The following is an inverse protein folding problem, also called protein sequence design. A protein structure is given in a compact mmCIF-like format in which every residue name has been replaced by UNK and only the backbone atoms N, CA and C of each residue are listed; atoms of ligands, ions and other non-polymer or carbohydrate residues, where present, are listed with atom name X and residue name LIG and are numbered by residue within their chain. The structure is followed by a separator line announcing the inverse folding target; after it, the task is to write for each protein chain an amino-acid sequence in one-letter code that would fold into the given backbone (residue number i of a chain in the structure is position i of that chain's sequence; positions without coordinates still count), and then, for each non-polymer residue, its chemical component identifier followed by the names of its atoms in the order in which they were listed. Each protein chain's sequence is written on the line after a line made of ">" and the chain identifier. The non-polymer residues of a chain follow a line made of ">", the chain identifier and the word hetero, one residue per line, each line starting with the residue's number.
data_IF_159622345441
#
_entry.id   IF_159622345441
#
_cell.length_a   1.000
_cell.length_b   1.000
_cell.length_c   1.000
_cell.angle_alpha   90.00
_cell.angle_beta   90.00
_cell.angle_gamma   90.00
#
_symmetry.space_group_name_H-M   'P 1'
#
loop_
_entity.id
_entity.type
_entity.pdbx_description
1 polymer ?
#
# COMPACT_ATOMS: atom_id res chain seq x y z
N UNK A 1 -0.83 14.34 -12.32
CA UNK A 1 -1.18 12.76 -12.47
C UNK A 1 -2.64 12.80 -12.38
N UNK A 2 -3.49 11.63 -13.13
CA UNK A 2 -4.95 11.50 -12.96
C UNK A 2 -5.01 10.32 -12.01
N UNK A 3 -5.94 10.45 -11.06
CA UNK A 3 -6.04 9.51 -10.26
C UNK A 3 -7.41 8.73 -10.36
N UNK A 4 -7.32 7.59 -10.07
CA UNK A 4 -8.55 7.00 -10.55
C UNK A 4 -8.37 6.00 -8.91
N UNK A 5 -9.20 5.60 -7.67
CA UNK A 5 -9.03 4.73 -6.82
C UNK A 5 -10.31 3.86 -7.17
N UNK A 6 -10.08 2.50 -6.91
CA UNK A 6 -11.47 1.69 -6.99
C UNK A 6 -11.33 1.01 -6.03
N UNK A 7 -12.61 1.19 -5.01
CA UNK A 7 -12.88 0.28 -3.52
C UNK A 7 -14.05 -1.00 -4.37
N UNK A 8 -13.05 -1.91 -3.99
CA UNK A 8 -13.97 -3.07 -3.92
C UNK A 8 -14.23 -4.09 -2.27
N UNK A 9 -14.86 -4.84 -2.23
CA UNK A 9 -14.51 -6.03 -1.28
C UNK A 9 -16.51 -6.65 -0.78
N UNK A 10 -15.83 -7.30 0.26
CA UNK A 10 -17.26 -7.58 0.56
C UNK A 10 -18.33 -7.01 1.15
N UNK A 11 -19.65 -7.44 0.86
CA UNK A 11 -20.51 -6.41 1.15
C UNK A 11 -20.35 -6.36 2.92
N UNK A 12 -21.00 -4.82 3.74
CA UNK A 12 -20.43 -4.70 4.88
C UNK A 12 -19.20 -4.55 5.27
N UNK A 13 -17.95 -4.69 4.34
CA UNK A 13 -16.88 -4.36 4.82
C UNK A 13 -16.65 -3.34 5.06
N UNK A 14 -17.02 -1.92 4.78
CA UNK A 14 -16.71 -0.91 4.91
C UNK A 14 -16.49 -0.17 3.74
N UNK A 15 -17.03 -0.53 2.66
CA UNK A 15 -16.71 0.19 1.47
C UNK A 15 -17.29 1.97 1.01
N UNK A 16 -18.97 2.01 2.03
CA UNK A 16 -19.18 3.26 1.95
C UNK A 16 -18.25 4.31 3.16
N UNK A 17 -17.56 3.43 4.01
CA UNK A 17 -16.67 4.31 5.20
C UNK A 17 -15.70 4.95 4.04
N UNK A 18 -15.12 3.91 3.43
CA UNK A 18 -13.95 4.10 2.60
C UNK A 18 -13.87 5.33 1.48
N UNK A 19 -14.70 5.00 0.38
CA UNK A 19 -15.72 6.39 -0.30
C UNK A 19 -15.65 8.06 0.41
N UNK A 20 -16.77 7.84 1.30
CA UNK A 20 -16.67 8.72 2.22
C UNK A 20 -14.94 9.61 3.10
N UNK A 21 -14.02 8.55 3.46
CA UNK A 21 -12.70 9.10 3.49
C UNK A 21 -12.15 9.49 2.48
N UNK A 22 -12.40 8.97 1.06
CA UNK A 22 -11.81 9.56 -0.08
C UNK A 22 -12.21 10.89 -0.57
N UNK A 23 -13.57 11.44 -0.51
CA UNK A 23 -14.38 12.41 -0.68
C UNK A 23 -14.12 13.62 0.29
N UNK A 24 -14.13 13.18 1.53
CA UNK A 24 -12.89 13.81 2.37
C UNK A 24 -11.76 14.89 2.29
N UNK A 25 -10.80 13.26 1.29
CA UNK A 25 -9.64 13.83 1.11
C UNK A 25 -9.57 14.45 -0.58
N UNK A 26 -10.68 15.05 -0.87
CA UNK A 26 -10.64 15.76 -2.46
C UNK A 26 -11.03 14.59 -3.75
N UNK A 27 -11.53 13.29 -3.51
CA UNK A 27 -12.34 12.49 -4.42
C UNK A 27 -12.81 12.83 -5.03
N UNK A 28 -13.27 13.16 -6.29
CA UNK A 28 -14.51 12.35 -7.00
C UNK A 28 -15.43 11.54 -6.64
N UNK A 29 -16.05 10.74 -5.73
CA UNK A 29 -16.84 9.50 -5.53
C UNK A 29 -18.17 9.92 -6.75
N UNK A 30 -17.90 8.12 -6.96
CA UNK A 30 -18.83 7.29 -7.61
C UNK A 30 -19.42 6.28 -6.93
N UNK A 31 -20.40 6.14 -6.41
CA UNK A 31 -21.27 4.84 -5.74
C UNK A 31 -21.52 4.49 -6.59
N UNK A 32 -21.36 3.07 -6.49
CA UNK A 32 -22.04 1.23 -7.30
C UNK A 32 -21.94 1.48 -9.04
N UNK A 33 -21.26 1.98 -9.14
CA UNK A 33 -20.91 2.06 -10.71
C UNK A 33 -20.36 0.52 -11.75
N UNK A 34 -21.46 0.17 -12.33
CA UNK A 34 -20.96 -0.80 -12.89
C UNK A 34 -19.24 -1.09 -14.02
N UNK A 35 -18.88 -2.32 -13.54
CA UNK A 35 -17.29 -2.95 -14.38
C UNK A 35 -17.17 -1.98 -15.65
N UNK A 36 -18.38 -2.72 -16.12
CA UNK A 36 -18.59 -1.87 -18.14
C UNK A 36 -18.50 -1.18 -18.37
N UNK A 37 -18.73 0.39 -16.86
CA UNK A 37 -18.18 1.45 -17.31
C UNK A 37 -17.66 2.12 -16.98
N UNK A 38 -16.22 1.46 -16.40
CA UNK A 38 -14.79 2.09 -16.01
C UNK A 38 -14.24 2.89 -17.39
N UNK A 39 -14.95 2.20 -18.70
CA UNK A 39 -14.02 2.62 -19.82
C UNK A 39 -14.16 4.07 -20.20
N UNK A 40 -15.66 4.18 -19.91
CA UNK A 40 -16.26 6.00 -20.20
C UNK A 40 -15.95 6.62 -19.28
N UNK A 41 -15.14 6.13 -17.15
CA UNK A 41 -14.52 6.56 -16.54
C UNK A 41 -13.24 7.64 -17.07
N UNK A 42 -12.67 7.04 -17.66
CA UNK A 42 -11.43 7.48 -18.42
C UNK A 42 -11.27 8.46 -19.19
N UNK A 43 -12.26 8.57 -19.97
CA UNK A 43 -12.57 9.72 -21.00
C UNK A 43 -13.39 11.01 -20.03
N UNK A 44 -13.84 10.91 -18.54
CA UNK A 44 -14.26 12.29 -17.74
C UNK A 44 -13.05 12.38 -16.83
N UNK A 45 -12.02 11.63 -16.79
CA UNK A 45 -10.87 12.22 -16.30
C UNK A 45 -10.36 13.21 -16.76
N UNK A 46 -10.17 13.62 -18.01
CA UNK A 46 -9.64 14.34 -19.09
C UNK A 46 -10.02 15.80 -18.89
N UNK A 47 -11.85 15.55 -18.80
CA UNK A 47 -12.87 16.92 -18.93
C UNK A 47 -12.45 17.64 -17.57
N UNK A 48 -12.88 17.64 -16.29
CA UNK A 48 -13.44 17.90 -15.42
C UNK A 48 -12.93 17.86 -14.09
N UNK A 49 -11.96 16.60 -13.34
CA UNK A 49 -11.36 15.98 -12.12
C UNK A 49 -10.12 15.01 -12.78
N UNK A 50 -9.62 15.66 -11.92
CA UNK A 50 -7.63 14.68 -11.65
C UNK A 50 -7.75 13.81 -10.92
N UNK A 51 -9.16 13.49 -9.79
CA UNK A 51 -8.76 12.62 -8.92
C UNK A 51 -10.09 11.80 -8.83
N UNK A 52 -10.46 10.94 -9.26
CA UNK A 52 -11.71 10.45 -9.25
C UNK A 52 -11.65 8.67 -8.10
N UNK A 53 -12.69 8.70 -7.21
CA UNK A 53 -13.00 6.95 -6.64
C UNK A 53 -14.43 6.86 -7.05
N UNK A 54 -14.34 5.66 -6.80
CA UNK A 54 -15.48 4.63 -7.59
C UNK A 54 -15.41 3.37 -6.61
N UNK A 55 -16.62 3.35 -6.36
CA UNK A 55 -17.00 2.02 -5.68
C UNK A 55 -17.54 0.66 -6.82
N UNK A 56 -17.06 -0.37 -6.84
CA UNK A 56 -17.34 -1.79 -7.54
C UNK A 56 -17.76 -2.77 -6.39
N UNK A 57 -19.54 -3.60 -6.57
CA UNK A 57 -19.63 -4.39 -5.41
C UNK A 57 -19.77 -5.18 -6.58
N UNK A 58 -20.47 -6.45 -5.33
CA UNK A 58 -20.48 -8.12 -6.13
C UNK A 58 -21.80 -7.90 -6.73
N UNK A 59 -22.38 -7.22 -7.15
CA UNK A 59 -23.67 -6.60 -7.57
C UNK A 59 -23.46 -5.97 -8.99
N UNK A 60 -22.32 -6.35 -9.30
CA UNK A 60 -22.20 -5.42 -10.92
C UNK A 60 -21.52 -6.48 -11.41
N UNK A 61 -22.86 -6.30 -12.34
CA UNK A 61 -22.35 -7.74 -14.24
C UNK A 61 -20.89 -7.74 -14.47
N UNK A 62 -20.43 -8.66 -14.60
CA UNK A 62 -18.97 -8.78 -15.15
C UNK A 62 -18.22 -8.28 -13.77
N UNK A 63 -18.01 -8.47 -12.70
CA UNK A 63 -17.09 -7.73 -12.05
C UNK A 63 -15.80 -9.02 -12.12
N UNK A 64 -15.98 -10.24 -12.75
CA UNK A 64 -14.47 -10.91 -13.21
C UNK A 64 -13.77 -10.41 -14.70
N UNK A 65 -14.73 -9.67 -15.31
CA UNK A 65 -14.01 -8.18 -16.07
C UNK A 65 -12.89 -7.72 -15.84
N UNK A 66 -13.14 -6.58 -14.59
CA UNK A 66 -12.59 -5.77 -13.56
C UNK A 66 -10.93 -5.45 -14.03
N UNK A 67 -10.53 -7.31 -13.83
CA UNK A 67 -8.47 -7.31 -13.98
C UNK A 67 -8.17 -6.65 -15.38
N UNK A 68 -9.34 -6.93 -16.43
CA UNK A 68 -8.86 -6.58 -17.83
C UNK A 68 -9.06 -5.31 -18.15
N UNK A 69 -10.27 -4.22 -17.12
CA UNK A 69 -10.45 -2.79 -17.86
C UNK A 69 -9.45 -2.25 -16.80
N UNK A 70 -9.08 -2.72 -15.34
CA UNK A 70 -7.94 -2.01 -14.88
C UNK A 70 -6.65 -1.96 -15.41
N UNK A 71 -6.19 -3.47 -16.38
CA UNK A 71 -4.77 -3.03 -17.54
C UNK A 71 -5.17 -2.27 -18.31
N UNK A 72 -6.44 -2.06 -19.03
CA UNK A 72 -6.59 -1.07 -19.97
C UNK A 72 -6.56 0.20 -19.33
N UNK A 73 -6.63 0.48 -18.37
CA UNK A 73 -6.73 2.04 -17.93
C UNK A 73 -5.54 2.53 -17.31
N UNK A 74 -4.60 1.54 -16.99
CA UNK A 74 -3.23 1.54 -16.56
C UNK A 74 -2.02 2.09 -18.24
N UNK A 75 -2.79 1.45 -19.15
CA UNK A 75 -1.69 1.74 -20.14
C UNK A 75 -2.25 3.01 -20.97
N UNK A 76 -3.49 3.56 -20.30
CA UNK A 76 -4.03 5.06 -20.99
C UNK A 76 -3.05 5.69 -20.03
N UNK A 77 -1.96 5.61 -19.18
CA UNK A 77 -1.28 6.29 -18.50
C UNK A 77 -2.11 7.01 -17.18
N UNK A 78 -3.26 6.13 -16.41
CA UNK A 78 -4.03 6.79 -15.55
C UNK A 78 -3.25 5.90 -14.15
N UNK A 79 -2.96 6.56 -12.97
CA UNK A 79 -2.70 5.96 -12.08
C UNK A 79 -4.04 5.43 -11.51
N UNK A 80 -4.04 3.84 -11.33
CA UNK A 80 -5.05 2.94 -10.75
C UNK A 80 -4.50 2.33 -9.50
N UNK A 81 -5.02 2.55 -8.79
CA UNK A 81 -5.10 2.13 -7.42
C UNK A 81 -6.27 1.27 -7.14
N UNK A 82 -6.21 -0.15 -6.57
CA UNK A 82 -7.40 -0.47 -6.15
C UNK A 82 -7.02 -1.08 -4.45
N UNK A 83 -8.45 -0.64 -3.80
CA UNK A 83 -9.11 -1.12 -2.44
C UNK A 83 -9.92 -1.53 -2.14
N UNK A 84 -8.82 -3.10 -1.72
CA UNK A 84 -9.81 -4.49 -1.54
C UNK A 84 -10.35 -4.32 0.34
N UNK A 85 -11.44 -4.72 0.42
CA UNK A 85 -12.24 -4.07 2.05
C UNK A 85 -12.76 -5.80 2.08
N UNK A 86 -12.07 -6.00 2.61
CA UNK A 86 -12.63 -7.64 3.79
C UNK A 86 -12.70 -7.60 4.98
N UNK A 87 -13.09 -8.59 5.60
CA UNK A 87 -13.58 -8.95 7.11
C UNK A 87 -14.37 -10.62 7.05
N UNK A 88 -13.70 -11.04 8.59
CA UNK A 88 -14.04 -12.24 8.82
C UNK A 88 -16.03 -12.22 8.87
N UNK A 89 -16.40 -13.49 8.80
CA UNK A 89 -18.23 -14.10 8.75
C UNK A 89 -18.61 -13.22 9.73
N UNK A 90 -18.13 -13.53 10.62
CA UNK A 90 -18.66 -13.29 12.31
C UNK A 90 -18.73 -11.76 12.52
N UNK A 91 -17.99 -10.61 12.25
CA UNK A 91 -17.86 -9.38 12.31
C UNK A 91 -18.81 -8.69 10.92
N UNK A 92 -19.18 -9.34 9.72
CA UNK A 92 -20.04 -9.27 8.83
C UNK A 92 -21.39 -9.15 9.08
N UNK A 93 -21.74 -10.57 9.89
CA UNK A 93 -23.09 -10.94 10.26
C UNK A 93 -23.64 -9.88 11.03
N UNK A 94 -22.76 -9.28 11.93
CA UNK A 94 -22.65 -8.51 13.23
C UNK A 94 -23.15 -7.05 12.49
N UNK A 95 -22.41 -6.56 11.50
CA UNK A 95 -22.94 -5.20 10.88
C UNK A 95 -24.39 -5.31 9.99
N UNK A 96 -24.53 -6.05 9.53
CA UNK A 96 -25.75 -6.32 8.61
C UNK A 96 -26.62 -6.78 9.80
N UNK A 97 -26.96 -7.37 10.73
CA UNK A 97 -27.97 -7.20 11.92
C UNK A 97 -27.40 -6.05 12.78
N UNK A 98 -26.81 -5.16 12.95
CA UNK A 98 -26.81 -3.99 13.19
C UNK A 98 -27.55 -2.81 12.47
N UNK A 99 -27.58 -2.75 11.13
CA UNK A 99 -27.58 -2.11 9.95
C UNK A 99 -29.16 -2.18 9.76
N UNK A 100 -29.43 -3.57 10.25
CA UNK A 100 -30.35 -4.15 9.46
C UNK A 100 -30.91 -4.32 7.91
N UNK A 101 -29.57 -3.80 6.98
CA UNK A 101 -29.87 -3.99 5.41
C UNK A 101 -29.81 -5.55 4.89
N UNK A 102 -30.40 -5.86 3.71
CA UNK A 102 -30.25 -7.09 3.26
C UNK A 102 -29.08 -7.87 2.70
N UNK A 103 -28.46 -8.32 2.63
CA UNK A 103 -27.38 -9.03 1.85
C UNK A 103 -27.73 -8.85 0.48
N UNK A 104 -26.94 -8.14 -0.60
CA UNK A 104 -27.21 -8.06 -2.23
C UNK A 104 -27.42 -9.12 -2.96
N UNK A 105 -26.74 -10.39 -2.51
CA UNK A 105 -26.77 -12.22 -2.50
C UNK A 105 -27.90 -12.52 -1.65
N UNK A 106 -28.98 -12.49 -0.86
CA UNK A 106 -29.46 -12.92 -0.31
C UNK A 106 -30.75 -13.11 -1.39
N UNK A 107 -30.70 -14.57 -1.90
CA UNK A 107 -32.25 -15.27 -2.34
C UNK A 107 -32.56 -15.73 -1.17
N UNK A 108 -33.83 -16.40 -1.39
CA UNK A 108 -34.88 -16.42 -0.61
C UNK A 108 -34.27 -17.97 0.34
N UNK A 109 -33.41 -18.34 -0.32
CA UNK A 109 -33.46 -20.43 0.11
C UNK A 109 -31.71 -20.43 0.69
N UNK A 110 -31.19 -18.93 0.92
CA UNK A 110 -29.71 -19.10 1.52
C UNK A 110 -29.64 -18.63 2.50
N UNK A 111 -29.00 -18.35 4.06
CA UNK A 111 -28.54 -17.85 4.74
C UNK A 111 -27.52 -16.70 4.80
N UNK A 112 -27.59 -15.74 5.39
CA UNK A 112 -26.52 -14.33 5.13
C UNK A 112 -24.97 -15.04 5.06
N UNK A 113 -24.51 -15.79 5.84
CA UNK A 113 -23.48 -16.46 6.44
C UNK A 113 -22.85 -17.68 4.66
N UNK A 114 -23.70 -18.24 3.99
CA UNK A 114 -24.00 -18.71 3.01
C UNK A 114 -23.60 -17.49 1.94
N UNK A 115 -24.56 -16.22 2.08
CA UNK A 115 -24.63 -15.17 0.96
C UNK A 115 -22.90 -14.59 1.20
N UNK A 116 -22.31 -14.52 2.01
CA UNK A 116 -20.72 -14.25 2.57
C UNK A 116 -20.05 -15.08 1.74
N UNK A 117 -19.98 -16.11 2.21
CA UNK A 117 -19.02 -17.38 1.46
C UNK A 117 -19.03 -17.15 0.17
N UNK A 118 -20.35 -17.14 -0.53
CA UNK A 118 -20.46 -17.14 -1.58
C UNK A 118 -19.39 -15.94 -2.66
N UNK A 119 -20.03 -14.58 -1.53
CA UNK A 119 -19.68 -13.27 -2.44
C UNK A 119 -18.04 -13.23 -2.02
N UNK A 120 -17.15 -13.85 -1.01
CA UNK A 120 -16.18 -14.21 -0.83
C UNK A 120 -15.27 -15.12 -2.06
N UNK A 121 -15.77 -16.01 -2.35
CA UNK A 121 -15.68 -16.98 -3.29
C UNK A 121 -15.78 -16.13 -4.71
N UNK A 122 -16.51 -15.60 -5.08
CA UNK A 122 -16.72 -14.18 -6.14
C UNK A 122 -15.63 -13.60 -6.60
N UNK A 123 -15.45 -12.40 -5.55
CA UNK A 123 -14.19 -11.86 -5.18
C UNK A 123 -12.74 -12.29 -4.99
N UNK A 124 -12.82 -13.77 -4.89
CA UNK A 124 -11.49 -13.98 -3.62
C UNK A 124 -10.30 -13.64 -5.23
N UNK A 125 -10.65 -13.76 -6.10
CA UNK A 125 -9.22 -13.46 -7.55
C UNK A 125 -9.46 -12.06 -7.51
N UNK A 126 -10.15 -10.78 -6.79
CA UNK A 126 -9.59 -9.65 -7.01
C UNK A 126 -8.53 -8.93 -5.46
N UNK A 127 -8.67 -9.49 -4.93
CA UNK A 127 -8.02 -9.35 -3.50
C UNK A 127 -6.19 -9.08 -4.19
N UNK A 128 -6.08 -10.01 -4.80
CA UNK A 128 -4.41 -9.71 -5.59
C UNK A 128 -4.48 -8.45 -6.54
N UNK A 129 -5.09 -7.66 -7.20
CA UNK A 129 -5.30 -6.57 -7.84
C UNK A 129 -5.12 -5.12 -6.83
N UNK A 130 -5.01 -4.93 -5.47
CA UNK A 130 -4.38 -4.05 -4.90
C UNK A 130 -4.32 -4.06 -3.68
N UNK A 131 -4.33 -3.53 -2.54
CA UNK A 131 -4.44 -3.13 -1.23
C UNK A 131 -5.53 -3.49 -0.57
N UNK A 132 -5.09 -4.78 0.11
CA UNK A 132 -6.12 -5.45 1.25
C UNK A 132 -6.55 -4.94 2.56
N UNK A 133 -7.39 -4.46 2.90
CA UNK A 133 -7.48 -4.05 3.96
C UNK A 133 -8.36 -5.24 4.95
N UNK A 134 -7.95 -5.82 6.10
CA UNK A 134 -8.82 -6.15 6.86
C UNK A 134 -9.36 -5.58 7.86
N UNK A 135 -10.92 -5.11 7.89
CA UNK A 135 -12.12 -4.56 8.57
C UNK A 135 -12.16 -5.10 9.61
N UNK A 136 -11.97 -6.70 9.86
CA UNK A 136 -13.00 -7.27 11.21
C UNK A 136 -12.69 -7.02 12.25
N UNK A 137 -11.67 -6.28 13.02
CA UNK A 137 -11.98 -5.59 14.24
C UNK A 137 -11.54 -4.03 14.19
N UNK A 138 -11.57 -3.14 12.97
CA UNK A 138 -11.45 -1.89 12.92
C UNK A 138 -12.99 -1.34 13.11
N UNK A 139 -12.55 0.02 13.73
CA UNK A 139 -13.62 1.16 14.32
C UNK A 139 -13.84 1.71 12.73
N UNK A 140 -14.68 1.96 12.78
CA UNK A 140 -14.89 3.11 11.20
C UNK A 140 -13.75 4.37 11.26
N UNK A 141 -13.59 4.85 12.69
CA UNK A 141 -12.52 5.92 12.30
C UNK A 141 -10.98 5.32 12.22
N UNK A 142 -10.72 4.42 12.35
CA UNK A 142 -9.66 3.97 12.02
C UNK A 142 -9.43 3.33 10.58
N UNK A 143 -10.66 2.90 9.80
CA UNK A 143 -10.72 2.29 8.80
C UNK A 143 -10.58 4.18 8.18
N UNK A 144 -11.14 5.32 8.32
CA UNK A 144 -10.91 6.50 7.83
C UNK A 144 -9.35 7.21 7.66
N UNK A 145 -8.86 6.66 8.53
CA UNK A 145 -7.42 6.97 9.15
C UNK A 145 -6.77 6.42 7.49
N UNK A 146 -6.78 4.79 8.11
CA UNK A 146 -6.16 3.75 6.98
C UNK A 146 -6.64 4.09 5.64
N UNK A 147 -7.55 4.35 4.91
CA UNK A 147 -7.77 5.32 3.69
C UNK A 147 -7.16 6.48 3.48
N UNK A 148 -7.40 7.35 4.42
CA UNK A 148 -5.87 8.52 4.49
C UNK A 148 -4.65 8.45 4.00
N UNK A 149 -4.52 7.21 5.27
CA UNK A 149 -2.85 6.85 4.99
C UNK A 149 -2.32 6.57 3.44
N UNK A 150 -3.13 5.73 3.03
CA UNK A 150 -2.98 4.47 1.87
C UNK A 150 -3.47 5.45 0.77
N UNK A 151 -4.23 6.96 0.61
CA UNK A 151 -4.26 7.60 -0.29
C UNK A 151 -3.57 8.94 -0.25
N UNK A 152 -2.87 9.39 0.84
CA UNK A 152 -1.94 9.82 1.37
C UNK A 152 -0.25 9.71 1.12
N UNK A 153 -0.05 8.30 0.67
CA UNK A 153 0.87 7.36 0.17
C UNK A 153 1.04 7.98 -1.56
N UNK A 154 0.38 9.45 -1.75
CA UNK A 154 1.19 9.87 -3.08
C UNK A 154 2.41 10.10 -3.35
N UNK A 155 3.71 9.58 -2.67
CA UNK A 155 4.76 9.56 -2.30
C UNK A 155 5.62 8.69 -1.75
N UNK A 156 5.23 7.36 -0.75
CA UNK A 156 6.11 6.49 -0.33
C UNK A 156 6.75 5.51 -1.06
N UNK A 157 7.65 5.48 -1.87
CA UNK A 157 8.76 5.06 -2.49
C UNK A 157 8.84 4.10 -0.66
N UNK A 158 9.72 3.22 -1.02
CA UNK A 158 9.90 2.27 0.40
C UNK A 158 11.13 3.44 0.64
N UNK A 159 11.15 3.96 2.05
CA UNK A 159 12.00 5.16 3.09
C UNK A 159 12.84 4.26 3.21
N UNK A 160 14.13 4.43 2.54
CA UNK A 160 15.60 3.82 3.44
C UNK A 160 15.97 5.09 4.33
N UNK A 161 16.37 3.99 5.57
CA UNK A 161 16.95 4.79 6.98
C UNK A 161 18.54 4.14 6.60
N UNK A 162 19.32 5.28 6.44
CA UNK A 162 20.78 4.85 6.90
C UNK A 162 21.06 5.55 8.22
N UNK A 163 21.48 3.92 9.05
CA UNK A 163 21.93 4.93 10.46
C UNK A 163 23.40 4.43 11.05
N UNK A 164 24.46 5.27 11.39
CA UNK A 164 25.83 4.27 11.82
C UNK A 164 25.26 4.35 13.20
N UNK A 165 26.15 3.20 13.81
CA UNK A 165 26.06 2.85 15.41
C UNK A 165 27.48 2.28 15.87
N UNK A 166 27.90 2.44 17.23
CA UNK A 166 28.73 1.73 17.23
C UNK A 166 28.30 0.95 18.38
N UNK A 167 29.28 -0.58 18.08
CA UNK A 167 28.46 -1.73 19.01
C UNK A 167 28.75 -1.71 20.63
N UNK A 168 29.49 -0.87 20.81
CA UNK A 168 29.73 -0.79 22.15
C UNK A 168 28.36 0.12 23.25
N UNK A 169 27.43 0.56 22.50
CA UNK A 169 25.89 1.33 22.50
C UNK A 169 24.79 0.23 22.06
N UNK A 170 25.41 -0.94 21.74
CA UNK A 170 24.11 -2.19 21.20
C UNK A 170 23.95 -1.87 19.57
N UNK A 171 23.17 -2.56 18.99
CA UNK A 171 22.49 -2.64 17.92
C UNK A 171 21.24 -1.68 18.03
N UNK A 172 20.92 -0.99 17.12
CA UNK A 172 19.59 0.06 17.30
C UNK A 172 18.43 -1.34 16.91
N UNK A 173 17.19 -1.07 17.92
CA UNK A 173 16.38 -2.14 17.41
C UNK A 173 15.75 -2.35 16.58
N UNK A 174 14.70 -1.02 15.62
CA UNK A 174 14.48 -0.53 14.45
C UNK A 174 15.51 -1.35 13.15
N UNK A 175 16.61 -1.45 13.46
CA UNK A 175 16.98 -2.30 11.94
C UNK A 175 17.27 -3.75 10.92
N UNK A 176 16.43 -3.40 10.62
CA UNK A 176 16.51 -4.55 9.58
C UNK A 176 17.76 -5.34 9.49
N UNK A 177 18.82 -4.46 8.44
CA UNK A 177 19.89 -5.13 8.23
C UNK A 177 21.23 -4.31 8.61
N UNK A 178 22.19 -5.32 8.89
CA UNK A 178 22.98 -4.61 9.86
C UNK A 178 24.65 -5.28 9.61
N UNK A 179 25.51 -4.25 8.97
CA UNK A 179 26.49 -4.56 8.17
C UNK A 179 28.18 -4.13 9.32
N UNK A 180 29.06 -5.02 9.66
CA UNK A 180 29.55 -4.87 10.47
C UNK A 180 31.39 -4.33 9.61
N UNK A 181 30.92 -3.06 9.83
CA UNK A 181 32.37 -2.44 8.96
C UNK A 181 33.94 -2.43 9.63
N UNK A 182 33.83 -2.99 10.54
CA UNK A 182 35.10 -2.64 11.59
C UNK A 182 36.17 -3.59 11.30
N UNK A 183 36.28 -4.48 10.09
CA UNK A 183 37.73 -5.29 9.38
C UNK A 183 38.03 -3.99 8.81
N UNK A 184 37.45 -2.66 8.62
CA UNK A 184 37.95 -1.54 7.11
C UNK A 184 39.05 -0.68 8.29
N UNK A 185 39.40 0.20 7.25
CA UNK A 185 40.97 0.86 7.84
C UNK A 185 40.32 2.01 8.88
N UNK A 186 41.20 2.17 10.19
CA UNK A 186 40.40 2.59 11.03
C UNK A 186 41.21 3.86 11.63
N UNK A 187 40.31 5.43 11.10
CA UNK A 187 40.85 6.79 11.23
C UNK A 187 42.00 7.06 12.49
N UNK A 188 40.96 6.64 13.48
CA UNK A 188 41.53 6.60 14.99
C UNK A 188 42.68 6.82 15.32
N UNK A 189 43.50 5.66 13.91
CA UNK A 189 45.09 5.93 14.17
C UNK A 189 46.22 7.28 13.93
N UNK A 190 45.36 7.82 13.08
CA UNK A 190 45.92 8.98 12.74
C UNK A 190 45.58 10.06 14.12
N UNK A 191 46.21 10.65 14.94
CA UNK A 191 45.84 11.49 16.01
C UNK A 191 45.25 12.84 15.11
N UNK A 192 45.75 13.98 14.02
CA UNK A 192 45.17 14.64 13.63
C UNK A 192 43.56 14.26 13.21
N UNK A 193 43.35 12.83 12.95
CA UNK A 193 41.64 12.50 12.75
C UNK A 193 41.13 12.07 14.10
N UNK A 194 41.51 11.84 15.05
CA UNK A 194 41.14 11.05 16.00
C UNK A 194 39.34 11.74 17.09
N UNK A 195 39.65 13.52 16.66
CA UNK A 195 38.69 14.12 17.34
C UNK A 195 37.92 14.76 16.40
N UNK A 196 37.99 13.76 15.09
CA UNK A 196 37.26 14.40 13.98
C UNK A 196 36.09 12.88 13.63
N UNK A 197 34.72 13.54 12.85
CA UNK A 197 33.78 12.62 12.33
C UNK A 197 33.99 12.15 11.00
N UNK A 198 33.27 11.01 10.67
CA UNK A 198 33.42 10.36 9.17
C UNK A 198 32.32 11.53 7.94
N UNK A 199 31.81 12.69 8.36
CA UNK A 199 31.58 13.71 7.90
C UNK A 199 32.24 14.92 7.64
N UNK A 200 33.52 14.84 8.17
CA UNK A 200 34.88 15.66 7.91
C UNK A 200 35.71 15.18 6.78
N UNK A 201 35.66 16.19 5.70
CA UNK A 201 36.27 15.79 4.74
C UNK A 201 37.46 15.25 4.74
N UNK A 202 38.51 15.65 6.40
CA UNK A 202 39.76 14.80 5.94
C UNK A 202 39.69 13.44 6.55
N UNK A 203 38.59 12.61 6.90
CA UNK A 203 38.35 11.49 7.18
C UNK A 203 37.12 10.85 5.77
N UNK A 204 36.42 11.75 5.49
CA UNK A 204 36.51 11.48 3.93
C UNK A 204 37.71 11.00 2.96
N UNK A 205 38.58 11.61 3.31
CA UNK A 205 39.68 11.38 2.19
C UNK A 205 40.39 10.55 2.56
N UNK A 206 40.70 10.19 3.76
CA UNK A 206 41.26 8.95 4.59
C UNK A 206 40.72 7.47 4.17
N UNK A 207 39.72 7.54 4.04
CA UNK A 207 38.60 6.50 3.85
C UNK A 207 38.56 6.50 2.46
N UNK A 208 38.67 7.51 1.73
CA UNK A 208 38.81 7.05 -0.11
C UNK A 208 39.79 6.55 -0.74
N UNK A 209 41.18 6.87 0.02
CA UNK A 209 42.58 6.47 -0.13
C UNK A 209 42.48 4.51 -0.04
N UNK A 210 41.40 4.22 0.69
CA UNK A 210 41.66 2.88 0.60
C UNK A 210 40.73 1.99 0.00
N UNK A 211 41.12 0.97 -0.74
CA UNK A 211 40.33 0.28 -1.92
C UNK A 211 39.44 -0.30 -1.17
N UNK A 212 39.98 -0.73 0.06
CA UNK A 212 38.75 -1.86 0.60
C UNK A 212 37.67 -1.30 1.25
N UNK A 213 37.76 0.22 1.45
CA UNK A 213 36.40 0.84 1.42
C UNK A 213 35.57 1.02 0.80
N UNK A 214 36.02 1.16 -0.59
CA UNK A 214 35.27 1.53 -1.92
C UNK A 214 34.90 0.01 -2.13
N UNK A 215 35.43 -1.25 -1.91
CA UNK A 215 34.84 -2.67 -2.19
C UNK A 215 33.80 -3.00 -1.51
N UNK A 216 34.32 -2.85 -0.03
CA UNK A 216 32.93 -2.53 1.02
C UNK A 216 31.67 -1.78 0.74
N UNK A 217 31.98 -0.66 0.11
CA UNK A 217 30.72 0.04 0.06
C UNK A 217 30.06 -0.27 -1.48
N UNK A 218 30.61 -0.68 -2.15
CA UNK A 218 29.80 -1.80 -3.92
C UNK A 218 29.30 -2.83 -3.40
N UNK A 219 29.66 -3.62 -2.75
CA UNK A 219 29.06 -4.77 -1.62
C UNK A 219 27.59 -4.90 -1.35
N UNK A 220 27.78 -3.72 -0.26
CA UNK A 220 26.71 -3.36 0.21
C UNK A 220 25.17 -2.46 -0.29
N UNK A 221 26.00 -1.51 -1.55
CA UNK A 221 25.00 -1.64 -2.88
C UNK A 221 24.35 -2.37 -2.81
N UNK A 222 25.44 -2.94 -3.71
CA UNK A 222 24.72 -4.37 -4.38
C UNK A 222 23.59 -5.47 -4.21
N UNK A 223 23.97 -5.53 -2.84
CA UNK A 223 23.51 -6.32 -2.20
C UNK A 223 21.80 -5.65 -1.65
N UNK A 224 21.83 -4.79 -1.22
CA UNK A 224 20.92 -3.81 -1.04
C UNK A 224 19.85 -3.65 -2.58
N UNK A 225 20.66 -3.11 -3.12
CA UNK A 225 20.08 -2.63 -4.63
C UNK A 225 19.39 -4.34 -5.57
N UNK A 226 20.14 -5.24 -4.68
CA UNK A 226 19.36 -6.64 -5.41
C UNK A 226 17.88 -6.84 -4.60
N UNK A 227 18.01 -6.88 -3.35
CA UNK A 227 17.25 -7.26 -2.70
C UNK A 227 15.81 -6.26 -2.32
N UNK A 228 15.95 -5.16 -2.45
CA UNK A 228 15.20 -3.88 -2.07
C UNK A 228 13.83 -4.27 -3.25
N UNK A 229 13.97 -4.36 -4.19
CA UNK A 229 12.37 -4.91 -5.22
C UNK A 229 11.61 -5.81 -4.08
N UNK A 230 12.10 -6.24 -3.25
CA UNK A 230 11.51 -7.60 -2.71
C UNK A 230 10.65 -7.27 -1.99
N UNK A 231 11.19 -6.06 -0.97
CA UNK A 231 10.32 -4.95 0.34
C UNK A 231 9.05 -4.29 -0.32
N UNK A 232 9.17 -4.36 -1.79
CA UNK A 232 8.14 -3.40 -2.43
C UNK A 232 6.90 -4.18 -2.90
#
# INVERSE_FOLDING_TARGET
>A
MKQLIIVTGLSGSGKSIALRALEDSGYYCIDNLPATMLATIADHLDADHKRIAISIDSRSIAIETLPVHINQLKSKNIDVQVLFLESNVETLVKRFSETRRKHPLSKDAITLAESIALERDLLGGLGSLGHVIDTSYLSANTLRGWVKEVVSIEHAGLTLLFTSFGFKHGIPLDADFVFDVRCLPNPHYDPALRDLTGRDEKVQDFLKDHATVADMMHDIRNYVEKWLPCFV
#
